data_IF_675458661700
#
_entry.id   IF_675458661700
#
_cell.length_a   1.000
_cell.length_b   1.000
_cell.length_c   1.000
_cell.angle_alpha   90.00
_cell.angle_beta   90.00
_cell.angle_gamma   90.00
#
_symmetry.space_group_name_H-M   'P 1'
#
loop_
_entity.id
_entity.type
_entity.pdbx_description
1 polymer ?
#
# COMPACT_ATOMS: atom_id res chain seq x y z
N UNK A 1 27.52 11.61 7.42
CA UNK A 1 27.08 10.15 7.35
C UNK A 1 27.08 10.53 5.91
N UNK A 2 27.79 9.13 5.22
CA UNK A 2 27.73 8.76 3.87
C UNK A 2 25.99 8.81 3.46
N UNK A 3 25.63 9.61 1.95
CA UNK A 3 24.73 9.00 1.59
C UNK A 3 24.34 7.54 1.46
N UNK A 4 23.36 7.06 2.51
CA UNK A 4 23.37 5.73 2.50
C UNK A 4 22.00 5.49 1.27
N UNK A 5 21.39 3.94 0.94
CA UNK A 5 20.32 4.67 -0.39
C UNK A 5 18.95 4.78 0.68
N UNK A 6 18.30 5.15 -0.15
CA UNK A 6 16.71 5.39 1.17
C UNK A 6 15.97 4.68 0.42
N UNK A 7 15.91 4.05 -0.94
CA UNK A 7 15.24 2.83 -1.49
C UNK A 7 16.20 1.83 -2.18
N UNK A 8 16.27 0.33 -1.98
CA UNK A 8 16.93 -1.03 -2.30
C UNK A 8 15.65 -1.63 -3.10
N UNK A 9 16.02 -2.39 -4.15
CA UNK A 9 15.79 -3.47 -4.52
C UNK A 9 16.08 -4.61 -3.31
N UNK A 10 15.30 -5.82 -3.70
CA UNK A 10 16.06 -6.68 -2.54
C UNK A 10 17.27 -7.07 -2.98
N UNK A 11 17.67 -7.34 -3.77
CA UNK A 11 19.02 -7.97 -4.65
C UNK A 11 20.09 -6.70 -4.02
N UNK A 12 19.91 -5.35 -3.98
CA UNK A 12 20.59 -4.37 -3.07
C UNK A 12 20.81 -4.36 -1.89
N UNK A 13 19.49 -4.57 -1.25
CA UNK A 13 19.62 -5.21 0.30
C UNK A 13 20.18 -6.06 0.79
N UNK A 14 20.76 -6.89 0.07
CA UNK A 14 22.28 -8.12 0.56
C UNK A 14 22.92 -7.52 1.36
N UNK A 15 23.03 -8.00 2.60
CA UNK A 15 24.30 -7.35 3.08
C UNK A 15 23.82 -5.95 3.79
N UNK A 16 22.56 -5.75 3.98
CA UNK A 16 21.89 -5.17 5.06
C UNK A 16 21.35 -5.86 6.57
N UNK A 17 21.50 -4.89 7.56
CA UNK A 17 21.15 -5.54 9.05
C UNK A 17 19.60 -5.91 8.91
N UNK A 18 19.44 -6.79 9.85
CA UNK A 18 17.68 -6.87 9.94
C UNK A 18 17.38 -5.21 10.82
N UNK A 19 18.28 -4.56 11.39
CA UNK A 19 17.61 -3.04 11.85
C UNK A 19 17.71 -2.21 11.13
N UNK A 20 18.16 -2.39 9.99
CA UNK A 20 18.20 -1.21 8.55
C UNK A 20 17.12 -1.97 8.23
N UNK A 21 16.39 -3.35 7.78
CA UNK A 21 15.37 -3.56 6.70
C UNK A 21 14.11 -3.85 7.58
N UNK A 22 14.56 -4.39 8.94
CA UNK A 22 13.04 -4.33 9.94
C UNK A 22 13.43 -6.33 8.96
N UNK A 23 12.28 -6.65 10.34
CA UNK A 23 12.07 -8.50 10.47
C UNK A 23 11.97 -8.90 9.03
N UNK A 24 10.67 -8.23 8.33
CA UNK A 24 10.01 -8.71 7.14
C UNK A 24 10.84 -8.57 6.11
N UNK A 25 11.30 -7.47 5.66
CA UNK A 25 12.40 -6.94 5.12
C UNK A 25 13.95 -7.66 4.53
N UNK A 26 14.38 -7.85 5.96
CA UNK A 26 15.41 -8.96 6.09
C UNK A 26 14.84 -10.35 5.78
N UNK A 27 13.93 -10.92 6.12
CA UNK A 27 13.45 -11.87 5.74
C UNK A 27 13.25 -12.31 4.07
N UNK A 28 12.83 -11.53 3.10
CA UNK A 28 12.25 -11.37 2.00
C UNK A 28 13.77 -11.16 1.49
N UNK A 29 14.75 -10.64 1.57
CA UNK A 29 16.23 -10.33 1.11
C UNK A 29 16.77 -11.90 1.21
N UNK A 30 16.62 -12.44 2.57
CA UNK A 30 17.37 -13.70 2.87
C UNK A 30 16.80 -14.50 1.85
N UNK A 31 15.65 -14.75 1.47
CA UNK A 31 14.97 -15.55 0.86
C UNK A 31 15.45 -15.66 -0.77
N UNK A 32 15.51 -13.99 -0.88
CA UNK A 32 15.94 -13.96 -2.73
C UNK A 32 17.22 -14.25 -2.78
N UNK A 33 18.60 -13.91 -1.32
CA UNK A 33 19.74 -14.64 -1.33
C UNK A 33 20.11 -16.27 -1.62
N UNK A 34 19.00 -16.54 -0.68
CA UNK A 34 19.18 -18.17 -1.16
C UNK A 34 18.20 -18.75 -2.17
N UNK A 35 17.84 -18.03 -3.55
CA UNK A 35 17.40 -18.07 -4.61
C UNK A 35 16.00 -18.69 -4.97
N UNK A 36 15.05 -18.52 -3.48
CA UNK A 36 13.96 -18.69 -3.18
C UNK A 36 13.29 -18.10 -4.49
N UNK A 37 11.67 -18.42 -5.24
CA UNK A 37 10.82 -17.58 -5.78
C UNK A 37 9.96 -16.72 -5.05
N UNK A 38 10.74 -15.63 -4.85
CA UNK A 38 10.49 -14.03 -4.12
C UNK A 38 9.84 -13.23 -5.49
N UNK A 39 8.29 -12.88 -5.44
CA UNK A 39 8.08 -11.62 -6.25
C UNK A 39 9.27 -10.77 -6.06
N UNK A 40 9.63 -10.04 -7.07
CA UNK A 40 10.47 -8.98 -6.73
C UNK A 40 9.76 -7.69 -6.58
N UNK A 41 10.50 -6.40 -5.66
CA UNK A 41 10.14 -6.07 -4.39
C UNK A 41 11.39 -4.83 -4.30
N UNK A 42 11.07 -4.17 -3.41
CA UNK A 42 11.93 -2.89 -2.92
C UNK A 42 11.26 -2.72 -1.45
N UNK A 43 12.34 -2.17 -0.60
CA UNK A 43 12.61 -1.86 1.05
C UNK A 43 12.69 -0.33 0.92
N UNK A 44 12.26 0.40 1.71
CA UNK A 44 12.33 1.40 2.45
C UNK A 44 13.06 1.50 3.49
N UNK A 45 14.68 1.49 4.16
CA UNK A 45 15.14 1.19 5.15
C UNK A 45 14.45 1.91 6.56
N UNK A 46 14.64 1.46 7.58
CA UNK A 46 14.00 2.22 8.62
C UNK A 46 14.48 3.76 9.13
N UNK A 47 16.29 3.52 8.69
CA UNK A 47 16.65 5.02 8.96
C UNK A 47 16.05 6.03 8.31
N UNK A 48 15.20 5.83 7.18
CA UNK A 48 14.39 6.72 6.01
C UNK A 48 13.34 7.09 7.25
N UNK A 49 12.41 6.19 7.49
CA UNK A 49 11.30 6.53 8.28
C UNK A 49 11.74 7.34 9.58
N UNK A 50 13.05 7.26 10.21
CA UNK A 50 13.26 7.85 11.83
C UNK A 50 13.69 9.24 11.21
N UNK A 51 13.99 9.37 9.59
CA UNK A 51 14.26 10.97 8.88
C UNK A 51 13.00 11.56 9.00
N UNK A 52 12.21 10.97 8.59
CA UNK A 52 10.78 11.40 8.63
C UNK A 52 10.26 11.91 9.72
N UNK A 53 10.66 11.33 10.67
CA UNK A 53 10.35 11.86 12.03
C UNK A 53 10.75 12.79 12.97
N UNK A 54 12.13 13.11 12.41
CA UNK A 54 12.87 14.19 12.59
C UNK A 54 12.27 15.33 11.61
N UNK A 55 12.02 15.28 10.41
CA UNK A 55 11.58 16.57 9.82
C UNK A 55 10.16 16.63 9.82
N UNK A 56 9.58 15.53 9.79
CA UNK A 56 7.47 15.50 10.01
C UNK A 56 7.09 15.37 8.50
N UNK A 57 7.79 15.74 8.07
CA UNK A 57 7.72 14.86 5.82
C UNK A 57 8.71 13.83 5.61
N UNK A 58 8.03 13.75 4.32
CA UNK A 58 9.23 12.37 3.27
C UNK A 58 10.14 13.03 2.69
N UNK A 59 11.21 11.97 2.61
CA UNK A 59 12.63 12.44 1.84
C UNK A 59 12.05 13.26 0.55
N UNK A 60 12.77 14.44 0.00
CA UNK A 60 12.00 14.92 -1.32
C UNK A 60 12.30 13.97 -2.55
N UNK A 61 13.43 13.21 -2.08
CA UNK A 61 14.38 12.87 -3.40
C UNK A 61 13.10 11.21 -3.25
N UNK A 62 12.56 10.51 -2.55
CA UNK A 62 11.82 9.27 -1.85
C UNK A 62 11.41 8.87 -3.01
N UNK A 63 10.35 9.86 -3.42
CA UNK A 63 9.28 9.78 -4.34
C UNK A 63 9.60 9.02 -5.65
N UNK A 64 10.98 10.00 -6.28
CA UNK A 64 11.56 9.86 -7.70
C UNK A 64 12.46 8.58 -7.86
N UNK A 65 12.84 8.13 -6.14
CA UNK A 65 13.72 6.63 -6.07
C UNK A 65 13.03 5.45 -6.07
N UNK A 66 11.60 5.75 -5.64
CA UNK A 66 10.73 4.91 -5.35
C UNK A 66 10.27 4.54 -6.97
N UNK A 67 9.93 5.36 -7.76
CA UNK A 67 9.78 5.33 -9.40
C UNK A 67 10.18 4.82 -9.99
N UNK A 68 11.86 5.67 -9.96
CA UNK A 68 12.69 4.30 -10.65
C UNK A 68 12.98 2.97 -10.38
N UNK A 69 13.32 2.60 -8.61
CA UNK A 69 13.07 0.75 -7.98
C UNK A 69 11.91 0.35 -8.79
N UNK A 70 10.33 0.71 -8.88
CA UNK A 70 9.45 0.43 -9.57
C UNK A 70 9.49 0.19 -11.18
N UNK A 71 9.96 1.15 -11.93
CA UNK A 71 10.06 0.64 -12.95
C UNK A 71 11.20 -0.70 -13.71
N UNK A 72 12.16 -0.72 -12.37
CA UNK A 72 13.14 -2.14 -12.92
C UNK A 72 11.98 -3.18 -12.32
N UNK A 73 11.51 -3.28 -11.43
CA UNK A 73 10.54 -3.78 -10.64
C UNK A 73 9.37 -4.60 -11.79
N UNK A 74 8.91 -3.81 -12.16
CA UNK A 74 7.98 -3.39 -13.40
C UNK A 74 8.48 -4.08 -14.51
N UNK A 75 10.43 -3.70 -15.04
CA UNK A 75 10.75 -4.10 -16.27
C UNK A 75 10.43 -5.82 -16.03
N UNK A 76 11.06 -6.28 -14.79
CA UNK A 76 11.16 -8.02 -14.21
C UNK A 76 10.12 -8.39 -14.65
N UNK A 77 8.51 -8.09 -14.65
CA UNK A 77 7.58 -8.60 -14.40
C UNK A 77 6.93 -8.38 -15.79
N UNK A 78 7.61 -7.51 -17.08
CA UNK A 78 6.52 -7.13 -17.86
C UNK A 78 5.68 -6.03 -17.89
N UNK A 79 5.62 -5.19 -16.57
CA UNK A 79 4.61 -4.55 -16.64
C UNK A 79 5.26 -2.81 -15.90
N UNK A 80 4.38 -2.45 -16.16
CA UNK A 80 4.80 -1.03 -15.84
C UNK A 80 3.39 -0.58 -14.21
N UNK A 81 3.60 0.46 -13.79
CA UNK A 81 2.79 1.25 -12.55
C UNK A 81 2.61 2.26 -13.02
N UNK A 82 0.53 1.72 -12.38
CA UNK A 82 0.38 3.08 -13.64
C UNK A 82 0.25 2.97 -14.75
N UNK A 83 0.27 1.74 -15.79
CA UNK A 83 0.17 1.18 -17.13
C UNK A 83 -1.29 0.92 -17.01
N UNK A 84 -2.02 1.68 -18.32
CA UNK A 84 -3.51 1.43 -18.80
C UNK A 84 -3.46 0.06 -19.78
N UNK A 85 -2.34 -0.62 -19.82
CA UNK A 85 -2.11 -1.67 -20.69
C UNK A 85 -1.36 -3.03 -19.93
N UNK A 86 -0.79 -3.11 -19.63
CA UNK A 86 0.12 -3.97 -18.60
C UNK A 86 0.13 -3.23 -17.44
N UNK A 87 -0.63 -3.12 -16.43
CA UNK A 87 -0.58 -2.54 -15.10
C UNK A 87 0.18 -3.45 -13.88
N UNK A 88 1.27 -2.81 -13.09
CA UNK A 88 2.01 -3.07 -12.27
C UNK A 88 1.07 -2.62 -10.68
N UNK A 89 0.49 -3.78 -10.08
CA UNK A 89 -0.27 -3.52 -8.80
C UNK A 89 0.81 -3.81 -7.97
N UNK A 90 1.14 -3.11 -6.70
CA UNK A 90 2.17 -3.31 -5.54
C UNK A 90 1.11 -3.69 -4.17
N UNK A 91 2.04 -4.44 -3.56
CA UNK A 91 1.87 -4.38 -2.08
C UNK A 91 2.81 -3.76 -0.96
N UNK A 92 1.95 -2.58 -0.28
CA UNK A 92 2.90 -1.93 0.50
C UNK A 92 2.41 -2.84 1.86
N UNK A 93 3.56 -2.72 2.65
CA UNK A 93 4.13 -3.61 4.02
C UNK A 93 4.93 -3.21 5.04
N UNK A 94 4.29 -2.48 6.42
CA UNK A 94 5.24 -2.42 7.25
C UNK A 94 6.03 -3.29 7.75
N UNK A 95 7.62 -2.69 8.44
CA UNK A 95 8.19 -3.92 8.61
C UNK A 95 9.49 -3.42 9.52
N UNK A 96 9.42 -3.36 11.41
CA UNK A 96 10.09 -2.83 12.49
C UNK A 96 11.10 -4.05 12.37
N UNK A 97 12.03 -4.00 13.44
CA UNK A 97 13.08 -4.74 13.25
C UNK A 97 12.59 -5.78 14.40
N UNK A 98 11.64 -5.54 15.21
CA UNK A 98 10.95 -6.54 16.46
C UNK A 98 9.60 -6.84 15.72
N UNK A 99 9.23 -8.03 16.06
CA UNK A 99 8.00 -8.25 15.29
C UNK A 99 6.79 -7.79 16.26
N UNK A 100 6.02 -6.58 15.96
CA UNK A 100 4.59 -6.71 16.00
C UNK A 100 3.45 -7.06 15.75
N UNK A 101 3.16 -8.61 16.28
CA UNK A 101 1.42 -9.01 15.53
C UNK A 101 0.33 -8.15 15.59
N UNK A 102 -0.14 -7.68 14.47
CA UNK A 102 -1.65 -7.22 14.56
C UNK A 102 -1.96 -5.74 14.61
N UNK A 103 -0.32 -5.13 14.95
CA UNK A 103 0.15 -3.74 14.69
C UNK A 103 0.58 -2.88 13.89
N UNK A 104 0.86 -3.52 12.21
CA UNK A 104 1.26 -3.26 10.91
C UNK A 104 0.39 -3.78 10.04
N UNK A 105 0.07 -2.49 9.44
CA UNK A 105 -0.96 -2.20 8.15
C UNK A 105 -0.27 -2.97 6.85
N UNK A 106 -0.84 -3.36 6.29
CA UNK A 106 -0.69 -3.91 4.66
C UNK A 106 -2.09 -3.45 3.91
N UNK A 107 -1.00 -3.14 2.56
CA UNK A 107 -2.03 -2.17 1.69
C UNK A 107 -2.19 -3.19 0.22
N UNK A 108 -2.99 -3.67 0.11
CA UNK A 108 -2.83 -4.67 -1.16
C UNK A 108 -2.95 -3.84 -2.73
N UNK A 109 -2.81 -4.16 -3.72
CA UNK A 109 -3.68 -4.03 -5.20
C UNK A 109 -3.35 -2.09 -5.41
N UNK A 110 -2.18 -1.68 -4.44
CA UNK A 110 -1.96 -0.30 -5.02
C UNK A 110 -1.63 0.19 -5.80
N UNK A 111 -1.77 1.32 -6.61
CA UNK A 111 -1.78 1.65 -8.15
C UNK A 111 -3.03 1.38 -8.91
N UNK A 112 -3.73 0.64 -8.02
CA UNK A 112 -5.33 0.63 -8.91
C UNK A 112 -5.84 1.72 -9.04
N UNK A 113 -6.79 2.29 -9.77
CA UNK A 113 -8.31 3.33 -10.20
C UNK A 113 -8.73 2.59 -11.15
N UNK A 114 -10.26 3.25 -11.77
CA UNK A 114 -10.91 2.92 -12.48
C UNK A 114 -10.59 2.79 -13.94
N UNK A 115 -9.80 3.29 -14.57
CA UNK A 115 -8.93 3.22 -16.08
C UNK A 115 -7.97 1.69 -15.63
N UNK A 116 -7.36 1.88 -14.55
CA UNK A 116 -6.45 0.65 -14.41
C UNK A 116 -6.87 -0.76 -14.15
N UNK A 117 -8.17 -0.88 -13.56
CA UNK A 117 -9.65 -1.76 -13.08
C UNK A 117 -10.13 -2.49 -14.86
N UNK A 118 -10.21 -1.26 -15.75
CA UNK A 118 -10.57 -1.65 -17.04
C UNK A 118 -9.42 -2.16 -17.24
N UNK A 119 -8.08 -2.01 -17.52
CA UNK A 119 -7.15 -2.78 -18.28
C UNK A 119 -6.74 -3.81 -17.52
N UNK A 120 -6.58 -4.22 -16.41
CA UNK A 120 -6.77 -5.55 -15.93
C UNK A 120 -7.47 -6.63 -16.09
N UNK A 121 -8.80 -5.99 -16.36
CA UNK A 121 -10.20 -6.89 -16.37
C UNK A 121 -9.83 -7.24 -18.13
N UNK A 122 -9.09 -6.58 -19.58
CA UNK A 122 -8.76 -6.68 -20.41
C UNK A 122 -7.56 -7.87 -20.60
N UNK A 123 -6.88 -7.23 -19.04
CA UNK A 123 -5.69 -8.47 -19.18
C UNK A 123 -5.82 -9.87 -19.15
N UNK A 124 -6.52 -10.08 -18.09
CA UNK A 124 -7.04 -10.77 -17.57
C UNK A 124 -8.29 -11.98 -17.94
N UNK A 125 -9.04 -10.93 -19.04
CA UNK A 125 -10.16 -11.75 -19.77
C UNK A 125 -11.45 -11.73 -18.48
N UNK A 126 -11.37 -10.90 -17.02
CA UNK A 126 -12.22 -11.24 -15.90
C UNK A 126 -12.62 -10.29 -15.22
N UNK A 127 -13.88 -9.30 -15.73
CA UNK A 127 -14.25 -8.03 -14.92
C UNK A 127 -14.50 -8.06 -13.79
N UNK A 128 -14.98 -9.82 -13.49
CA UNK A 128 -15.45 -9.26 -11.98
C UNK A 128 -14.53 -9.39 -11.11
N UNK A 129 -13.39 -9.77 -11.12
CA UNK A 129 -12.08 -10.14 -10.81
C UNK A 129 -10.99 -8.79 -10.53
N UNK A 130 -11.43 -7.88 -11.71
CA UNK A 130 -10.65 -6.71 -11.78
C UNK A 130 -11.30 -5.83 -10.94
N UNK A 131 -12.85 -5.71 -10.81
CA UNK A 131 -13.70 -4.26 -10.61
C UNK A 131 -13.64 -5.00 -8.98
N UNK A 132 -13.76 -6.03 -8.32
CA UNK A 132 -13.85 -6.78 -6.85
C UNK A 132 -12.25 -6.33 -6.69
N UNK A 133 -11.37 -6.46 -7.38
CA UNK A 133 -9.85 -6.04 -6.74
C UNK A 133 -9.61 -4.52 -6.40
N UNK A 134 -10.56 -3.91 -7.19
CA UNK A 134 -10.88 -2.30 -6.60
C UNK A 134 -11.17 -2.15 -5.66
N UNK A 135 -11.95 -2.96 -5.33
CA UNK A 135 -13.38 -2.45 -4.41
C UNK A 135 -12.18 -3.03 -3.16
N UNK A 136 -11.82 -4.21 -3.36
CA UNK A 136 -10.74 -4.73 -1.91
C UNK A 136 -9.86 -3.52 -1.79
N UNK A 137 -9.15 -2.89 -3.02
CA UNK A 137 -8.82 -2.12 -2.61
C UNK A 137 -9.00 -0.51 -2.62
N UNK A 138 -9.96 -0.12 -2.31
CA UNK A 138 -11.20 1.31 -1.94
C UNK A 138 -11.44 1.07 -0.20
N UNK A 139 -11.94 -0.07 -0.18
CA UNK A 139 -12.09 -0.40 1.16
C UNK A 139 -11.01 -0.76 2.67
N UNK A 140 -9.44 -1.28 1.67
CA UNK A 140 -8.93 -1.67 2.14
C UNK A 140 -7.67 -0.03 2.57
N UNK A 141 -7.82 1.14 1.50
CA UNK A 141 -6.63 2.04 1.58
C UNK A 141 -7.50 2.92 2.50
N UNK A 142 -8.98 3.14 2.55
CA UNK A 142 -9.79 4.04 3.32
C UNK A 142 -9.87 3.96 4.88
N UNK A 143 -9.98 2.26 5.50
CA UNK A 143 -9.46 1.99 6.38
C UNK A 143 -8.08 2.49 7.09
N UNK A 144 -6.80 2.04 5.93
CA UNK A 144 -5.76 2.46 6.31
C UNK A 144 -5.35 3.63 6.57
N UNK A 145 -5.20 3.96 5.55
CA UNK A 145 -4.69 5.45 4.83
C UNK A 145 -5.65 6.56 4.98
N UNK A 146 -6.97 6.59 4.90
CA UNK A 146 -7.67 7.76 5.05
C UNK A 146 -8.69 7.94 6.77
N UNK A 147 -8.01 6.17 7.34
CA UNK A 147 -8.32 6.04 9.01
C UNK A 147 -10.22 5.98 9.17
N UNK A 148 -10.80 5.93 7.67
CA UNK A 148 -12.47 5.19 8.06
C UNK A 148 -12.47 4.13 8.68
N UNK A 149 -13.14 3.92 9.99
CA UNK A 149 -13.37 3.17 10.80
C UNK A 149 -14.21 1.93 10.06
N UNK A 150 -14.26 0.83 10.20
CA UNK A 150 -15.00 -0.58 9.34
C UNK A 150 -16.48 -0.13 9.01
N UNK A 151 -17.23 -0.06 10.47
CA UNK A 151 -18.59 0.49 10.47
C UNK A 151 -19.02 1.53 9.46
N UNK A 152 -18.44 2.26 9.30
CA UNK A 152 -18.62 3.70 8.54
C UNK A 152 -18.16 3.13 7.01
N UNK A 153 -17.37 2.61 6.79
CA UNK A 153 -16.99 1.58 5.48
C UNK A 153 -18.10 0.83 5.23
N UNK A 154 -18.56 0.22 5.92
CA UNK A 154 -19.66 -0.78 5.86
C UNK A 154 -20.82 0.12 5.43
N UNK A 155 -21.39 0.95 6.30
CA UNK A 155 -22.27 1.71 5.75
C UNK A 155 -22.66 2.52 4.38
N UNK A 156 -21.22 2.97 4.07
CA UNK A 156 -20.93 3.41 2.57
C UNK A 156 -20.62 2.80 1.84
N UNK A 157 -20.86 1.36 1.94
CA UNK A 157 -20.96 0.20 0.76
C UNK A 157 -22.19 0.20 0.85
N UNK A 158 -23.30 -0.39 2.11
CA UNK A 158 -24.62 -0.19 1.97
C UNK A 158 -25.66 0.70 1.21
N UNK A 159 -25.16 1.97 1.78
CA UNK A 159 -25.89 2.91 0.71
C UNK A 159 -25.50 3.10 -0.57
N UNK A 160 -24.55 2.73 -0.89
CA UNK A 160 -24.08 2.94 -2.33
C UNK A 160 -24.83 1.15 -3.19
N UNK A 161 -24.57 0.07 -2.31
CA UNK A 161 -25.81 -0.90 -3.37
C UNK A 161 -27.04 -1.00 -3.03
N UNK A 162 -27.61 0.21 -2.30
CA UNK A 162 -28.81 0.32 -2.59
C UNK A 162 -29.21 1.33 -3.71
N UNK A 163 -28.45 2.13 -3.89
CA UNK A 163 -28.63 2.92 -4.82
C UNK A 163 -28.65 1.93 -6.41
N UNK A 164 -28.41 0.60 -6.23
CA UNK A 164 -29.12 -0.45 -7.66
C UNK A 164 -29.52 -1.16 -6.75
N UNK A 165 -30.55 -1.20 -5.87
CA UNK A 165 -31.49 -2.11 -5.47
C UNK A 165 -30.84 -3.66 -5.07
N UNK A 166 -29.37 -3.49 -5.06
CA UNK A 166 -28.14 -5.19 -4.69
C UNK A 166 -28.36 -4.83 -2.96
N UNK A 167 -27.92 -6.15 -2.93
CA UNK A 167 -27.15 -6.66 -1.38
C UNK A 167 -25.88 -6.96 -1.53
N UNK A 168 -25.68 -7.14 -3.02
CA UNK A 168 -24.16 -7.75 -3.00
C UNK A 168 -23.10 -6.90 -4.37
N UNK A 169 -22.21 -6.73 -4.69
CA UNK A 169 -21.36 -5.60 -5.75
C UNK A 169 -21.58 -6.72 -6.95
N UNK A 170 -21.36 -8.16 -6.37
CA UNK A 170 -20.96 -9.41 -7.25
C UNK A 170 -22.26 -9.43 -8.28
N UNK A 171 -23.17 -9.30 -7.73
CA UNK A 171 -24.90 -9.76 -8.30
C UNK A 171 -25.14 -8.09 -9.53
N UNK A 172 -24.17 -7.49 -9.56
CA UNK A 172 -24.38 -5.90 -10.02
C UNK A 172 -23.90 -6.23 -11.81
N UNK A 173 -24.18 -5.51 -12.20
CA UNK A 173 -24.05 -5.77 -14.05
C UNK A 173 -22.41 -4.87 -14.25
N UNK A 174 -21.28 -5.30 -14.45
CA UNK A 174 -20.24 -4.79 -14.64
C UNK A 174 -20.37 -3.35 -14.93
N UNK A 175 -21.35 -2.64 -15.89
CA UNK A 175 -21.66 -1.15 -15.66
C UNK A 175 -22.02 -0.66 -14.52
N UNK A 176 -22.95 -1.30 -14.01
CA UNK A 176 -23.37 -0.79 -12.42
C UNK A 176 -22.07 -0.99 -11.09
N UNK A 177 -21.11 -2.24 -11.34
CA UNK A 177 -20.19 -1.97 -10.95
C UNK A 177 -18.75 -0.96 -10.88
N UNK A 178 -19.02 -0.14 -11.97
CA UNK A 178 -17.65 0.67 -12.79
C UNK A 178 -18.84 2.10 -11.94
N UNK A 179 -20.20 2.34 -11.90
CA UNK A 179 -20.91 3.30 -11.61
C UNK A 179 -20.70 3.72 -10.11
N UNK A 180 -20.83 2.43 -9.35
CA UNK A 180 -21.03 2.04 -7.93
C UNK A 180 -19.38 2.55 -7.60
N UNK A 181 -18.44 2.13 -8.04
CA UNK A 181 -17.65 2.26 -7.61
C UNK A 181 -16.97 3.59 -7.54
N UNK A 182 -17.01 4.25 -8.76
CA UNK A 182 -17.10 5.96 -8.50
C UNK A 182 -17.92 6.72 -8.04
N UNK A 183 -19.33 6.10 -7.35
CA UNK A 183 -20.41 6.83 -6.44
C UNK A 183 -19.55 6.80 -5.09
N UNK A 184 -18.74 5.41 -5.18
CA UNK A 184 -18.22 4.99 -3.44
C UNK A 184 -16.99 5.86 -3.29
N UNK A 185 -16.50 6.35 -4.28
CA UNK A 185 -14.68 6.22 -4.12
C UNK A 185 -15.25 8.46 -3.56
N UNK A 186 -16.20 8.82 -3.86
CA UNK A 186 -16.79 10.40 -3.59
C UNK A 186 -17.24 10.38 -2.35
N UNK A 187 -18.24 9.48 -1.97
CA UNK A 187 -18.70 9.35 -0.92
C UNK A 187 -17.73 9.04 0.52
N UNK A 188 -16.48 8.20 -0.09
CA UNK A 188 -15.57 8.15 0.49
C UNK A 188 -14.16 9.43 1.18
N UNK A 189 -14.31 9.78 0.07
CA UNK A 189 -13.70 11.38 -0.30
C UNK A 189 -14.22 12.20 0.60
N UNK A 190 -15.63 12.69 0.84
CA UNK A 190 -16.22 13.24 1.39
C UNK A 190 -16.44 13.22 2.69
N UNK A 191 -16.22 11.88 2.83
CA UNK A 191 -16.14 11.32 4.18
C UNK A 191 -14.53 11.79 5.02
N UNK A 192 -13.89 11.51 4.29
CA UNK A 192 -12.53 11.78 4.56
C UNK A 192 -12.00 13.29 4.52
N UNK A 193 -12.62 13.87 4.16
CA UNK A 193 -12.38 15.57 4.23
C UNK A 193 -11.41 15.76 3.06
N UNK A 194 -10.95 14.86 1.99
CA UNK A 194 -10.09 15.09 1.39
C UNK A 194 -10.36 13.54 -0.03
N UNK A 195 -10.27 13.77 -1.11
CA UNK A 195 -10.53 13.48 -2.27
C UNK A 195 -9.81 12.21 -2.25
N UNK A 196 -10.14 10.81 -2.79
CA UNK A 196 -10.08 9.33 -2.63
C UNK A 196 -8.79 10.04 -3.86
N UNK A 197 -7.36 9.04 -3.63
CA UNK A 197 -6.04 9.60 -4.41
C UNK A 197 -6.65 8.40 -5.83
N UNK A 198 -6.80 8.91 -6.97
CA UNK A 198 -7.39 8.20 -8.34
C UNK A 198 -5.47 8.29 -8.84
N UNK A 199 -4.38 8.92 -8.80
CA UNK A 199 -3.59 8.85 -8.86
C UNK A 199 -2.67 7.55 -8.37
N UNK A 200 -1.88 6.36 -9.27
CA UNK A 200 -0.87 5.83 -8.12
C UNK A 200 0.20 6.35 -7.68
N UNK A 201 0.81 7.35 -7.85
CA UNK A 201 1.74 7.86 -7.30
C UNK A 201 1.33 8.06 -6.26
N UNK A 202 0.01 9.23 -5.47
CA UNK A 202 -0.43 9.68 -5.13
C UNK A 202 -0.65 8.55 -3.90
N UNK A 203 -1.22 7.85 -4.29
CA UNK A 203 -1.86 6.31 -3.58
C UNK A 203 -0.33 5.75 -2.68
N UNK A 204 0.39 5.79 -3.72
CA UNK A 204 1.97 4.91 -3.25
C UNK A 204 2.21 6.11 -2.07
N UNK A 205 2.59 7.33 -2.38
CA UNK A 205 3.21 8.74 -0.78
C UNK A 205 2.12 8.64 -0.18
N UNK A 206 0.91 8.27 0.01
CA UNK A 206 -0.14 8.71 1.01
C UNK A 206 -0.30 7.02 1.76
N UNK A 207 0.08 5.99 1.11
CA UNK A 207 0.29 4.76 1.64
C UNK A 207 1.71 4.71 2.80
N UNK A 208 2.50 5.50 2.05
CA UNK A 208 3.92 5.11 2.71
C UNK A 208 4.03 5.83 4.11
N UNK A 209 3.47 7.13 3.51
CA UNK A 209 3.34 8.11 5.21
C UNK A 209 2.03 7.48 6.14
N UNK A 210 1.25 6.84 5.66
CA UNK A 210 0.29 6.06 6.44
C UNK A 210 1.27 4.60 7.23
N UNK A 211 1.86 4.23 6.92
CA UNK A 211 3.09 3.10 7.48
C UNK A 211 3.86 4.06 8.59
N UNK A 212 4.19 5.34 7.76
CA UNK A 212 5.80 6.00 8.59
C UNK A 212 4.33 6.60 9.87
N UNK A 213 3.35 7.04 9.89
CA UNK A 213 2.78 6.75 11.06
C UNK A 213 2.09 6.34 11.61
N UNK A 214 1.51 4.83 11.42
CA UNK A 214 1.64 3.69 12.03
C UNK A 214 2.34 3.28 13.38
N UNK A 215 3.55 3.46 12.77
CA UNK A 215 4.90 3.45 14.12
C UNK A 215 4.56 4.09 15.35
N UNK A 216 3.63 5.70 15.28
CA UNK A 216 3.67 6.46 16.99
C UNK A 216 1.62 6.27 16.92
N UNK A 217 0.88 5.00 16.30
CA UNK A 217 -0.38 4.78 16.65
C UNK A 217 -0.17 4.57 17.90
N UNK A 218 -1.76 5.05 19.03
CA UNK A 218 -1.71 4.46 20.48
C UNK A 218 -1.87 3.38 20.70
N UNK A 219 -1.75 1.95 19.82
CA UNK A 219 -1.64 0.76 20.28
C UNK A 219 -0.23 0.54 19.84
N UNK A 220 0.39 0.90 18.81
CA UNK A 220 2.10 0.32 18.74
C UNK A 220 2.81 1.02 19.68
N UNK A 221 2.73 2.66 20.43
CA UNK A 221 3.23 2.72 21.08
C UNK A 221 2.89 2.27 22.86
N UNK A 222 1.72 1.44 22.68
CA UNK A 222 1.18 1.16 23.77
C UNK A 222 1.86 -0.72 24.65
N UNK A 223 2.35 -1.22 23.35
CA UNK A 223 2.40 -2.50 23.13
C UNK A 223 4.19 -2.28 22.99
N UNK A 224 4.80 -0.96 22.50
CA UNK A 224 6.18 -0.70 22.30
C UNK A 224 6.17 -0.79 24.28
N UNK A 225 5.87 -0.10 25.07
CA UNK A 225 5.82 -0.28 26.31
C UNK A 225 5.47 -1.58 27.40
N UNK A 226 4.60 -1.95 26.82
CA UNK A 226 4.80 -3.39 27.61
C UNK A 226 6.00 -3.97 27.39
N UNK A 227 6.33 -4.30 26.25
CA UNK A 227 7.28 -5.12 25.71
C UNK A 227 8.81 -4.68 25.75
N UNK A 228 8.80 -3.13 25.79
CA UNK A 228 10.11 -2.70 26.02
C UNK A 228 10.96 -2.21 25.05
N UNK A 229 10.56 -1.69 23.83
CA UNK A 229 10.90 -2.00 22.62
C UNK A 229 10.82 -0.29 22.71
N UNK A 230 12.63 -0.18 21.71
CA UNK A 230 12.66 1.73 21.83
C UNK A 230 12.05 1.93 20.74
N UNK A 231 11.35 3.35 21.35
CA UNK A 231 10.56 4.39 20.05
C UNK A 231 11.32 4.65 18.89
N UNK A 232 13.17 4.44 19.14
CA UNK A 232 13.02 5.01 18.07
C UNK A 232 13.61 4.09 16.88
N UNK A 233 13.38 2.50 16.84
CA UNK A 233 13.22 1.63 15.55
C UNK A 233 13.04 2.44 14.59
N UNK A 234 11.71 2.82 14.25
CA UNK A 234 11.19 3.18 13.57
C UNK A 234 10.37 1.18 12.37
N UNK A 235 10.06 2.02 11.55
CA UNK A 235 9.10 1.05 10.39
C UNK A 235 9.49 0.74 9.59
#
# INVERSE_FOLDING_TARGET
MQDKPIVLLFEEAIGFSKLELGSKGYGLVEMVRLGLPVPPGLIIPTYVCRKYYLTGSLPAELLASLLEKLDIVGGKLGRKFGSLKRPLLVSVRSGAPVSMPGMMDTILNLGINDEIASALANETGNKQFAYETYLRFIKNFSKIVLKIPDDELDRLLKISLKNFNSESFSDLSIEDQENMLNGLVELIGEKAGVPFPKDPVDQLEMAIEAVFKSWNNPRAKTYRRIYNIPDDLGT
#
